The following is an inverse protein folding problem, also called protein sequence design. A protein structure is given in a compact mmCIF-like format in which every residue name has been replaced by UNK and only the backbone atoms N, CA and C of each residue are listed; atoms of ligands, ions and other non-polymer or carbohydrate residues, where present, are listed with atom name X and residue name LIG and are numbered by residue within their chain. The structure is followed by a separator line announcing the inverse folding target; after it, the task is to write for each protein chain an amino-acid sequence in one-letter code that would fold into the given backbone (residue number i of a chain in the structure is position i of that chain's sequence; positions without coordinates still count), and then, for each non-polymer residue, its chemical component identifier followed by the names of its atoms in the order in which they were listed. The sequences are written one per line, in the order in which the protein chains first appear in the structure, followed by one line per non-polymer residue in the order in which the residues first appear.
data_IF_856018378512
#
_entry.id   IF_856018378512
#
_cell.length_a   1.000
_cell.length_b   1.000
_cell.length_c   1.000
_cell.angle_alpha   90.00
_cell.angle_beta   90.00
_cell.angle_gamma   90.00
#
_symmetry.space_group_name_H-M   'P 1'
#
loop_
_entity.id
_entity.type
_entity.pdbx_description
1 polymer ?
#
# COMPACT_ATOMS: atom_id res chain seq x y z
N UNK A 1 -24.33 -36.46 32.65
CA UNK A 1 -22.93 -36.24 33.28
C UNK A 1 -21.69 -37.12 32.73
N UNK A 2 -20.79 -37.13 31.60
CA UNK A 2 -19.44 -37.23 31.46
C UNK A 2 -18.27 -36.41 30.91
N UNK A 3 -17.47 -36.42 31.08
CA UNK A 3 -16.59 -34.87 31.74
C UNK A 3 -16.24 -35.13 30.06
N UNK A 4 -16.22 -34.23 29.54
CA UNK A 4 -15.32 -33.04 28.61
C UNK A 4 -14.00 -33.20 28.66
N UNK A 5 -12.89 -33.92 27.72
CA UNK A 5 -10.93 -33.36 28.47
C UNK A 5 -10.89 -32.14 28.15
N UNK A 6 -10.68 -31.38 28.68
CA UNK A 6 -10.31 -30.09 28.53
C UNK A 6 -8.61 -30.25 28.41
N UNK A 7 -7.75 -31.06 27.58
CA UNK A 7 -6.37 -30.55 27.19
C UNK A 7 -5.63 -29.29 26.91
N UNK A 8 -5.78 -28.73 27.60
CA UNK A 8 -4.90 -27.53 27.77
C UNK A 8 -3.21 -27.61 27.38
N UNK A 9 -2.84 -27.63 26.32
CA UNK A 9 -1.61 -27.82 25.94
C UNK A 9 -0.72 -26.85 26.64
N UNK A 10 -0.06 -27.23 27.77
CA UNK A 10 1.39 -26.45 28.67
C UNK A 10 2.60 -26.71 27.41
N UNK A 11 2.87 -25.93 26.56
CA UNK A 11 4.18 -26.24 25.45
C UNK A 11 5.56 -25.85 27.16
N UNK A 12 5.90 -27.17 27.70
CA UNK A 12 6.94 -26.99 28.46
C UNK A 12 8.13 -27.16 27.07
N UNK A 13 9.06 -25.98 27.57
CA UNK A 13 9.76 -25.18 26.69
C UNK A 13 10.87 -26.56 26.50
N UNK A 14 11.02 -27.90 25.99
CA UNK A 14 11.95 -28.48 25.90
C UNK A 14 11.64 -28.67 24.30
N UNK A 15 13.59 -28.86 23.70
CA UNK A 15 14.03 -28.73 22.76
C UNK A 15 13.17 -29.64 22.05
N UNK A 16 12.61 -30.00 20.91
CA UNK A 16 12.11 -30.90 20.21
C UNK A 16 13.06 -32.22 19.58
N UNK A 17 12.94 -33.36 19.75
CA UNK A 17 14.66 -34.03 19.18
C UNK A 17 14.11 -34.34 18.19
N UNK A 18 15.16 -34.96 17.20
CA UNK A 18 15.95 -34.87 15.52
C UNK A 18 14.76 -35.81 15.50
N UNK A 19 14.22 -36.89 15.39
CA UNK A 19 13.24 -37.47 15.39
C UNK A 19 11.94 -36.97 15.33
N UNK A 20 11.48 -36.01 16.08
CA UNK A 20 10.20 -35.41 16.11
C UNK A 20 10.27 -34.17 15.19
N UNK A 21 11.36 -33.91 14.84
CA UNK A 21 11.81 -32.58 13.76
C UNK A 21 11.53 -33.49 12.29
N UNK A 22 12.31 -34.57 12.02
CA UNK A 22 12.23 -35.16 11.02
C UNK A 22 10.73 -35.75 11.05
N UNK A 23 9.72 -36.07 11.49
CA UNK A 23 8.50 -36.51 11.62
C UNK A 23 7.51 -35.23 11.07
N UNK A 24 7.79 -34.02 12.24
CA UNK A 24 7.12 -33.03 11.92
C UNK A 24 7.27 -32.22 10.07
N UNK A 25 8.66 -32.15 10.18
CA UNK A 25 8.76 -31.69 8.61
C UNK A 25 8.34 -32.65 7.71
N UNK A 26 8.48 -33.93 8.03
CA UNK A 26 8.15 -35.11 7.09
C UNK A 26 6.13 -34.92 6.89
N UNK A 27 5.44 -34.80 8.04
CA UNK A 27 3.79 -34.61 8.15
C UNK A 27 3.75 -33.37 7.15
N UNK A 28 4.33 -32.05 7.45
CA UNK A 28 4.46 -30.81 6.28
C UNK A 28 4.32 -30.85 5.27
N UNK A 29 5.70 -31.51 4.90
CA UNK A 29 5.24 -31.86 3.26
C UNK A 29 4.69 -32.72 2.99
N UNK A 30 4.06 -33.42 3.49
CA UNK A 30 2.79 -34.39 2.99
C UNK A 30 1.47 -33.42 2.94
N UNK A 31 1.57 -32.56 4.12
CA UNK A 31 -0.02 -31.64 4.03
C UNK A 31 0.53 -30.99 2.62
N UNK A 32 1.50 -30.11 2.80
CA UNK A 32 1.58 -29.30 1.83
C UNK A 32 1.49 -30.18 0.30
N UNK A 33 2.33 -30.95 0.17
CA UNK A 33 1.93 -31.64 -1.39
C UNK A 33 0.23 -31.68 -1.78
N UNK A 34 -0.50 -32.21 -0.55
CA UNK A 34 -1.75 -32.24 -0.95
C UNK A 34 -2.46 -30.86 -1.20
N UNK A 35 -2.35 -30.32 -0.23
CA UNK A 35 -2.40 -29.07 -0.24
C UNK A 35 -2.75 -28.35 -2.13
N UNK A 36 -1.26 -28.84 -2.62
CA UNK A 36 -0.61 -28.59 -4.00
C UNK A 36 -1.84 -29.16 -4.88
N UNK A 37 -1.64 -30.26 -4.71
CA UNK A 37 -2.64 -31.44 -5.17
C UNK A 37 -4.35 -30.38 -5.63
N UNK A 38 -4.57 -30.44 -4.79
CA UNK A 38 -6.08 -30.07 -4.53
C UNK A 38 -6.20 -28.29 -4.95
N UNK A 39 -5.51 -27.77 -4.76
CA UNK A 39 -5.50 -26.09 -5.46
C UNK A 39 -5.02 -26.81 -6.66
N UNK A 40 -4.44 -27.77 -7.30
CA UNK A 40 -4.40 -27.66 -9.08
C UNK A 40 -5.60 -28.25 -9.97
N UNK A 41 -6.31 -29.32 -8.72
CA UNK A 41 -7.70 -29.44 -9.67
C UNK A 41 -8.63 -28.64 -9.04
N UNK A 42 -8.70 -27.83 -8.27
CA UNK A 42 -9.53 -26.45 -7.98
C UNK A 42 -9.26 -25.76 -9.24
N UNK A 43 -8.21 -25.50 -9.91
CA UNK A 43 -7.63 -24.09 -10.22
C UNK A 43 -8.22 -24.83 -11.85
N UNK A 44 -8.52 -26.14 -11.99
CA UNK A 44 -9.05 -26.52 -13.30
C UNK A 44 -10.25 -26.54 -13.29
N UNK A 45 -11.24 -26.66 -12.71
CA UNK A 45 -12.67 -26.55 -12.52
C UNK A 45 -12.76 -25.05 -12.39
N UNK A 46 -11.63 -23.99 -11.98
CA UNK A 46 -12.56 -22.57 -11.98
C UNK A 46 -12.34 -22.21 -13.38
N UNK A 47 -11.25 -22.79 -14.15
CA UNK A 47 -10.82 -22.54 -15.67
C UNK A 47 -12.06 -22.90 -16.46
N UNK A 48 -12.54 -23.89 -16.48
CA UNK A 48 -13.41 -24.88 -16.89
C UNK A 48 -14.94 -23.85 -16.95
N UNK A 49 -15.15 -23.62 -15.49
CA UNK A 49 -16.26 -22.80 -15.11
C UNK A 49 -15.93 -21.41 -15.63
N UNK A 50 -15.00 -20.71 -15.34
CA UNK A 50 -14.35 -19.40 -16.16
C UNK A 50 -14.63 -19.38 -17.78
N UNK A 51 -14.44 -20.63 -18.17
CA UNK A 51 -14.60 -20.53 -20.05
C UNK A 51 -16.18 -20.50 -20.58
N UNK A 52 -17.15 -20.90 -19.38
CA UNK A 52 -18.36 -20.88 -19.84
C UNK A 52 -19.29 -20.33 -19.17
N UNK A 53 -18.52 -18.66 -18.71
CA UNK A 53 -19.52 -17.80 -18.24
C UNK A 53 -19.15 -16.16 -19.14
N UNK A 54 -20.28 -15.59 -19.18
CA UNK A 54 -20.54 -14.47 -19.76
C UNK A 54 -19.79 -13.28 -19.88
N UNK A 55 -19.33 -12.54 -20.68
CA UNK A 55 -18.43 -11.61 -20.49
C UNK A 55 -19.30 -10.44 -19.85
N UNK A 56 -20.40 -10.39 -20.44
CA UNK A 56 -21.87 -9.45 -20.31
C UNK A 56 -23.07 -10.21 -19.70
N UNK A 57 -23.52 -9.16 -18.39
CA UNK A 57 -24.22 -9.36 -17.60
C UNK A 57 -24.48 -8.34 -16.78
N UNK A 58 -25.67 -8.64 -15.54
CA UNK A 58 -26.13 -7.73 -14.89
C UNK A 58 -25.79 -7.94 -13.72
N UNK A 59 -25.66 -7.23 -12.62
CA UNK A 59 -25.48 -6.84 -11.00
C UNK A 59 -25.85 -6.47 -10.29
N UNK A 60 -26.79 -6.72 -9.29
CA UNK A 60 -27.31 -5.79 -8.58
C UNK A 60 -26.00 -5.25 -7.30
N UNK A 61 -25.00 -5.87 -7.74
CA UNK A 61 -24.14 -6.08 -6.47
C UNK A 61 -23.30 -4.28 -7.23
N UNK A 62 -22.86 -4.68 -8.31
CA UNK A 62 -22.43 -3.40 -9.23
C UNK A 62 -23.00 -2.37 -9.34
N UNK A 63 -24.52 -2.24 -9.52
CA UNK A 63 -25.49 -1.09 -9.61
C UNK A 63 -25.09 -0.38 -8.03
N UNK A 64 -25.45 -1.58 -7.09
CA UNK A 64 -25.50 -0.93 -5.61
C UNK A 64 -23.94 -0.16 -5.29
N UNK A 65 -22.91 -0.70 -5.73
CA UNK A 65 -21.69 0.17 -5.73
C UNK A 65 -21.14 0.84 -6.29
N UNK A 66 -22.04 1.17 -7.28
CA UNK A 66 -21.80 2.09 -8.60
C UNK A 66 -20.36 2.11 -9.19
N UNK A 67 -20.11 0.87 -9.53
CA UNK A 67 -19.54 0.89 -10.34
C UNK A 67 -19.17 -0.29 -11.65
N UNK A 68 -18.66 -0.33 -12.53
CA UNK A 68 -18.38 -0.81 -14.00
C UNK A 68 -17.82 -2.47 -13.86
N UNK A 69 -18.06 -3.20 -14.53
CA UNK A 69 -17.72 -4.51 -14.42
C UNK A 69 -16.29 -4.57 -15.56
N UNK A 70 -15.12 -4.76 -14.92
CA UNK A 70 -13.53 -5.17 -15.13
C UNK A 70 -13.32 -6.40 -15.16
N UNK A 71 -13.10 -6.87 -16.12
CA UNK A 71 -12.16 -8.21 -16.66
C UNK A 71 -12.89 -9.37 -15.44
N UNK A 72 -13.92 -9.72 -15.40
CA UNK A 72 -15.13 -10.25 -14.33
C UNK A 72 -16.33 -10.60 -15.55
N UNK A 73 -16.62 -11.71 -15.40
CA UNK A 73 -17.88 -12.72 -15.70
C UNK A 73 -19.12 -12.70 -14.85
N UNK A 74 -19.99 -13.42 -15.30
CA UNK A 74 -21.38 -13.23 -14.96
C UNK A 74 -22.12 -14.76 -15.84
N UNK A 75 -22.97 -15.30 -14.67
CA UNK A 75 -23.78 -16.26 -15.01
C UNK A 75 -24.77 -16.05 -15.21
N UNK A 76 -26.33 -16.94 -15.07
CA UNK A 76 -27.29 -16.86 -15.58
C UNK A 76 -28.44 -16.18 -14.43
N UNK A 77 -27.38 -16.52 -13.17
CA UNK A 77 -28.39 -16.19 -11.50
C UNK A 77 -27.72 -14.56 -11.04
N UNK A 78 -27.28 -14.16 -11.92
CA UNK A 78 -26.33 -12.83 -11.63
C UNK A 78 -25.59 -12.84 -11.22
N UNK A 79 -24.70 -13.81 -10.59
CA UNK A 79 -23.49 -13.71 -9.94
C UNK A 79 -22.28 -13.48 -10.54
N UNK A 80 -21.83 -12.48 -9.91
CA UNK A 80 -20.16 -12.34 -10.62
C UNK A 80 -19.05 -13.36 -10.05
N UNK A 81 -18.06 -13.74 -11.15
CA UNK A 81 -16.99 -14.19 -11.20
C UNK A 81 -15.71 -13.38 -11.20
N UNK A 82 -14.74 -13.23 -10.24
CA UNK A 82 -13.69 -12.90 -10.55
C UNK A 82 -12.52 -13.61 -10.74
N UNK A 83 -11.60 -13.70 -11.31
CA UNK A 83 -10.45 -14.36 -11.71
C UNK A 83 -9.44 -14.28 -10.47
N UNK A 84 -8.94 -15.15 -10.01
CA UNK A 84 -7.67 -14.82 -9.34
C UNK A 84 -5.80 -15.44 -9.81
N UNK A 85 -5.61 -15.19 -10.71
CA UNK A 85 -4.31 -15.49 -10.96
C UNK A 85 -2.62 -15.12 -10.40
N UNK A 86 -2.17 -15.72 -10.58
CA UNK A 86 -0.96 -16.12 -10.10
C UNK A 86 -0.09 -14.57 -10.88
N UNK A 87 1.57 -14.67 -10.35
CA UNK A 87 2.19 -13.69 -10.92
C UNK A 87 2.57 -14.46 -12.64
N UNK A 88 2.40 -15.78 -12.77
CA UNK A 88 2.95 -16.09 -14.07
C UNK A 88 1.31 -15.96 -15.02
N UNK A 89 0.52 -15.74 -14.56
CA UNK A 89 -0.96 -15.11 -15.35
C UNK A 89 -1.68 -16.30 -15.35
N UNK A 90 -1.23 -17.82 -14.72
CA UNK A 90 -2.31 -18.70 -14.61
C UNK A 90 -3.26 -18.38 -13.32
N UNK A 91 -4.54 -19.09 -14.39
CA UNK A 91 -5.81 -18.85 -13.28
C UNK A 91 -6.09 -19.58 -12.11
N UNK A 92 -5.79 -19.22 -11.06
CA UNK A 92 -5.57 -20.06 -9.21
C UNK A 92 -7.01 -20.73 -8.85
N UNK A 93 -7.85 -19.45 -9.19
CA UNK A 93 -8.94 -19.68 -8.30
C UNK A 93 -10.31 -19.22 -8.63
N UNK A 94 -11.31 -18.56 -8.56
CA UNK A 94 -12.39 -17.40 -8.92
C UNK A 94 -13.21 -17.57 -7.05
N UNK A 95 -13.19 -15.50 -7.13
CA UNK A 95 -14.65 -15.33 -6.44
C UNK A 95 -15.45 -15.21 -6.66
N UNK A 96 -16.65 -15.28 -6.36
CA UNK A 96 -17.52 -15.22 -6.20
C UNK A 96 -18.00 -14.04 -5.58
N UNK A 97 -19.19 -13.38 -6.46
CA UNK A 97 -20.06 -12.14 -5.77
C UNK A 97 -21.49 -12.69 -5.59
N UNK A 98 -22.47 -12.69 -5.12
CA UNK A 98 -23.50 -12.84 -5.19
C UNK A 98 -24.55 -11.40 -5.08
N UNK A 99 -26.01 -11.51 -5.81
CA UNK A 99 -26.49 -10.06 -6.13
C UNK A 99 -26.89 -9.79 -4.57
N UNK A 100 -27.00 -10.55 -3.49
CA UNK A 100 -27.08 -10.29 -1.91
C UNK A 100 -25.71 -9.31 -1.52
N UNK A 101 -24.44 -9.29 -2.41
CA UNK A 101 -23.18 -8.75 -2.01
C UNK A 101 -22.36 -9.83 -0.94
N UNK A 102 -22.81 -10.97 -0.76
CA UNK A 102 -21.65 -11.92 -0.04
C UNK A 102 -20.92 -12.58 -0.89
N UNK A 103 -19.59 -12.84 -0.60
CA UNK A 103 -18.72 -12.73 -1.52
C UNK A 103 -17.99 -14.37 -0.69
N UNK A 104 -17.59 -15.10 -1.68
CA UNK A 104 -16.99 -16.49 -1.57
C UNK A 104 -16.37 -17.02 -2.38
N UNK A 105 -15.03 -17.74 -2.15
CA UNK A 105 -13.81 -18.30 -3.13
C UNK A 105 -14.42 -19.49 -2.65
N UNK A 106 -13.94 -20.07 -4.35
CA UNK A 106 -14.17 -21.63 -4.88
C UNK A 106 -13.14 -22.52 -3.35
N UNK A 107 -13.96 -23.24 -3.03
CA UNK A 107 -13.12 -24.04 -1.64
C UNK A 107 -12.10 -25.03 -2.11
N UNK A 108 -10.52 -24.99 -1.16
CA UNK A 108 -9.88 -25.63 -1.95
C UNK A 108 -8.74 -25.13 -2.75
N UNK A 109 -8.86 -23.78 -3.39
CA UNK A 109 -8.64 -22.71 -4.43
C UNK A 109 -7.52 -21.90 -3.82
N UNK A 110 -6.61 -21.60 -4.68
CA UNK A 110 -5.48 -20.95 -3.49
C UNK A 110 -5.71 -19.22 -4.13
N UNK A 111 -5.58 -18.84 -3.09
CA UNK A 111 -5.76 -17.46 -3.18
C UNK A 111 -4.44 -16.58 -2.87
N UNK A 112 -3.57 -17.38 -1.89
CA UNK A 112 -2.24 -16.44 -1.47
C UNK A 112 -1.43 -16.57 -2.85
N UNK A 113 -0.66 -15.13 -2.83
CA UNK A 113 -0.20 -14.31 -3.82
C UNK A 113 -0.86 -14.57 -5.09
N UNK A 114 -1.99 -14.96 -4.91
CA UNK A 114 -2.66 -14.75 -6.27
C UNK A 114 -3.66 -13.19 -6.45
N UNK A 115 -3.89 -12.74 -7.48
CA UNK A 115 -4.55 -11.28 -7.99
C UNK A 115 -6.00 -11.30 -9.17
N UNK A 116 -6.16 -10.25 -8.93
CA UNK A 116 -6.97 -9.61 -10.51
C UNK A 116 -6.45 -8.29 -10.63
N UNK A 117 -6.10 -8.03 -11.95
CA UNK A 117 -5.60 -6.36 -12.81
C UNK A 117 -6.95 -5.68 -13.51
N UNK A 118 -7.27 -4.68 -12.84
CA UNK A 118 -8.09 -4.42 -13.73
C UNK A 118 -6.98 -2.76 -14.48
N UNK A 119 -7.75 -2.66 -15.65
CA UNK A 119 -6.96 -2.04 -16.87
C UNK A 119 -5.80 -2.52 -16.98
N UNK A 120 -4.65 -1.85 -18.14
CA UNK A 120 -3.24 -2.39 -18.54
C UNK A 120 -2.02 -1.74 -18.01
N UNK A 121 -1.45 -2.93 -17.10
CA UNK A 121 0.04 -2.02 -16.80
C UNK A 121 0.90 -1.82 -17.65
N UNK A 122 1.22 -0.33 -17.78
CA UNK A 122 2.16 0.70 -18.79
C UNK A 122 3.28 0.93 -17.90
N UNK A 123 4.20 0.57 -18.75
CA UNK A 123 5.26 1.36 -18.61
C UNK A 123 5.74 2.30 -17.89
N UNK A 124 6.06 2.79 -16.75
CA UNK A 124 6.19 4.63 -15.93
C UNK A 124 4.75 4.89 -15.41
N UNK A 125 3.69 4.26 -15.59
CA UNK A 125 2.31 4.34 -14.65
C UNK A 125 2.29 4.00 -13.62
N UNK A 126 1.68 4.81 -12.68
CA UNK A 126 1.31 4.37 -11.25
C UNK A 126 0.34 3.24 -11.59
N UNK A 127 0.81 2.05 -10.60
CA UNK A 127 -0.12 1.19 -10.25
C UNK A 127 -0.28 0.93 -9.13
N UNK A 128 -2.08 1.13 -8.35
CA UNK A 128 -2.49 0.85 -7.16
C UNK A 128 -2.66 -0.81 -7.22
N UNK A 129 -2.95 -1.02 -5.69
CA UNK A 129 -3.33 -2.07 -5.10
C UNK A 129 -4.75 -1.75 -4.17
N UNK A 130 -5.63 -2.97 -4.07
CA UNK A 130 -6.62 -2.88 -3.35
C UNK A 130 -7.64 -3.72 -2.66
N UNK A 131 -7.93 -3.90 -1.92
CA UNK A 131 -8.25 -5.34 -1.30
C UNK A 131 -9.48 -5.95 -1.90
N UNK A 132 -10.25 -5.24 -2.63
CA UNK A 132 -11.75 -6.05 -2.84
C UNK A 132 -11.97 -5.47 -4.47
N UNK A 133 -12.66 -6.13 -4.66
CA UNK A 133 -12.89 -5.11 -6.49
C UNK A 133 -13.54 -4.18 -6.65
N UNK A 134 -14.90 -3.54 -5.77
CA UNK A 134 -15.13 -2.54 -6.12
C UNK A 134 -14.41 -1.10 -5.36
N UNK A 135 -13.41 -1.72 -5.08
CA UNK A 135 -12.86 -0.62 -4.42
C UNK A 135 -11.58 -0.13 -5.67
N UNK A 136 -11.20 -1.36 -6.21
CA UNK A 136 -10.52 -1.30 -7.58
C UNK A 136 -10.72 -0.72 -8.37
N UNK A 137 -12.02 -0.92 -8.98
CA UNK A 137 -13.00 -0.79 -10.28
C UNK A 137 -12.98 0.45 -9.96
N UNK A 138 -13.62 1.34 -8.71
CA UNK A 138 -14.12 3.08 -8.33
C UNK A 138 -12.77 3.31 -8.70
N UNK A 139 -11.48 3.18 -8.29
CA UNK A 139 -9.99 3.51 -8.14
C UNK A 139 -9.72 3.61 -9.41
N UNK A 140 -10.06 2.51 -10.53
CA UNK A 140 -10.09 2.77 -12.05
C UNK A 140 -10.50 3.88 -13.03
N UNK A 141 -12.05 3.71 -12.11
CA UNK A 141 -12.70 5.16 -12.91
C UNK A 141 -12.39 6.31 -12.21
N UNK A 142 -11.84 6.53 -11.40
CA UNK A 142 -11.65 7.68 -11.20
C UNK A 142 -10.17 7.90 -11.52
N UNK A 143 -9.46 7.16 -11.92
CA UNK A 143 -7.76 7.86 -12.08
C UNK A 143 -7.40 7.15 -13.68
N UNK A 144 -8.12 6.31 -14.02
CA UNK A 144 -7.77 5.46 -14.95
C UNK A 144 -6.74 4.99 -15.63
N UNK A 145 -6.13 4.61 -14.16
CA UNK A 145 -4.65 3.67 -13.68
C UNK A 145 -5.13 2.41 -13.30
N UNK A 146 -3.89 1.12 -13.68
CA UNK A 146 -3.82 0.19 -13.34
C UNK A 146 -4.50 -0.07 -12.24
N UNK A 147 -5.44 -1.17 -11.62
CA UNK A 147 -5.55 -1.29 -9.91
C UNK A 147 -5.13 -2.97 -9.46
N UNK A 148 -4.71 -3.33 -9.16
CA UNK A 148 -4.68 -4.84 -8.58
C UNK A 148 -5.62 -5.03 -7.32
N UNK A 149 -6.11 -6.25 -7.47
CA UNK A 149 -6.89 -6.78 -6.28
C UNK A 149 -6.46 -7.87 -5.32
N UNK A 150 -6.00 -7.31 -4.11
CA UNK A 150 -5.49 -8.35 -3.22
C UNK A 150 -6.81 -9.47 -2.65
N UNK A 151 -7.86 -9.09 -2.77
CA UNK A 151 -8.95 -10.28 -2.73
C UNK A 151 -8.92 -9.77 -0.74
N UNK A 152 -8.29 -9.60 0.01
CA UNK A 152 -8.45 -9.38 1.55
C UNK A 152 -6.90 -9.13 1.68
N UNK A 153 -7.01 -8.19 3.20
CA UNK A 153 -5.87 -7.95 3.89
C UNK A 153 -4.43 -8.52 4.08
N UNK A 154 -4.71 -10.39 4.57
CA UNK A 154 -3.76 -11.17 4.39
C UNK A 154 -3.15 -11.25 2.90
N UNK A 155 -3.82 -10.88 2.33
CA UNK A 155 -3.14 -11.64 1.04
C UNK A 155 -2.70 -9.86 0.51
N UNK A 156 -2.69 -8.72 0.92
CA UNK A 156 -1.45 -7.99 0.11
C UNK A 156 -0.39 -8.09 -0.11
N UNK A 157 0.27 -8.16 1.10
CA UNK A 157 1.90 -8.28 1.14
C UNK A 157 2.55 -9.60 0.11
N UNK A 158 1.88 -10.32 0.30
CA UNK A 158 2.08 -11.95 -0.83
C UNK A 158 1.74 -11.13 -2.17
N UNK A 159 0.98 -10.41 -2.51
CA UNK A 159 0.74 -9.91 -3.91
C UNK A 159 1.68 -8.71 -4.10
N UNK A 160 1.83 -7.83 -3.23
CA UNK A 160 3.19 -6.30 -3.41
C UNK A 160 4.27 -7.17 -3.69
N UNK A 161 5.18 -8.31 -3.02
CA UNK A 161 5.72 -9.00 -2.94
C UNK A 161 6.29 -9.42 -4.39
N UNK A 162 5.03 -10.34 -5.12
CA UNK A 162 5.07 -10.78 -6.37
C UNK A 162 4.98 -9.80 -7.27
N UNK A 163 4.36 -9.06 -7.38
CA UNK A 163 4.34 -7.48 -8.03
C UNK A 163 5.49 -6.49 -8.27
N UNK A 164 6.17 -6.23 -7.16
CA UNK A 164 7.80 -6.00 -7.45
C UNK A 164 8.67 -6.71 -7.79
N UNK A 165 8.78 -8.03 -7.95
CA UNK A 165 9.62 -8.27 -9.06
C UNK A 165 9.37 -8.79 -10.04
N UNK A 166 8.15 -8.76 -10.27
CA UNK A 166 7.72 -8.58 -12.02
C UNK A 166 7.76 -7.43 -12.30
N UNK A 167 7.76 -6.48 -11.83
CA UNK A 167 7.39 -5.17 -11.94
C UNK A 167 8.69 -3.93 -11.46
N UNK A 168 9.87 -4.24 -11.39
CA UNK A 168 10.76 -3.75 -10.17
C UNK A 168 10.63 -2.13 -10.22
N UNK A 169 10.15 -1.23 -11.37
CA UNK A 169 10.47 0.26 -11.54
C UNK A 169 8.99 0.74 -11.18
N UNK A 170 7.79 0.72 -10.14
CA UNK A 170 6.97 1.04 -10.34
C UNK A 170 6.41 1.21 -8.86
N UNK A 171 6.46 2.56 -8.38
CA UNK A 171 6.19 2.60 -6.76
C UNK A 171 5.03 3.95 -6.65
N UNK A 172 4.02 3.30 -6.07
CA UNK A 172 3.06 4.17 -5.13
C UNK A 172 1.93 3.07 -4.87
N UNK A 173 1.60 2.42 -3.85
CA UNK A 173 0.92 1.19 -3.40
C UNK A 173 0.27 2.34 -2.42
N UNK A 174 -1.12 2.40 -3.05
CA UNK A 174 -2.25 2.68 -1.76
C UNK A 174 -3.55 2.00 -2.11
N UNK A 175 -4.27 1.94 -0.28
CA UNK A 175 -5.14 1.18 -0.36
C UNK A 175 -5.98 2.07 -0.07
N UNK A 176 -7.38 2.40 -0.37
CA UNK A 176 -8.73 2.91 -0.62
C UNK A 176 -9.63 1.87 0.77
N UNK A 177 -9.76 2.59 1.92
CA UNK A 177 -10.94 2.13 2.88
C UNK A 177 -11.94 2.51 2.21
N UNK A 178 -13.08 1.96 2.03
CA UNK A 178 -14.93 2.46 1.35
C UNK A 178 -15.60 2.96 2.98
N UNK A 179 -16.00 3.95 3.00
CA UNK A 179 -17.11 4.05 3.85
C UNK A 179 -18.85 4.04 3.07
N UNK A 180 -19.88 3.35 3.62
CA UNK A 180 -20.55 3.12 2.83
C UNK A 180 -22.13 4.33 2.92
N UNK A 181 -21.34 5.27 3.34
CA UNK A 181 -22.44 6.64 3.03
C UNK A 181 -21.27 7.63 1.94
N UNK A 182 -20.42 7.20 1.30
CA UNK A 182 -19.85 8.37 0.78
C UNK A 182 -18.99 8.33 -0.57
N UNK A 183 -18.98 6.75 -0.98
CA UNK A 183 -18.48 6.15 -2.24
C UNK A 183 -17.23 6.08 -2.47
N UNK A 184 -16.88 5.56 -3.11
CA UNK A 184 -14.84 5.82 -3.15
C UNK A 184 -14.14 7.22 -2.76
N UNK A 185 -13.69 7.30 -1.70
CA UNK A 185 -12.63 8.41 -1.24
C UNK A 185 -11.30 7.80 -0.98
N UNK A 186 -10.08 8.07 -1.68
CA UNK A 186 -9.06 7.78 -0.70
C UNK A 186 -9.28 8.65 0.42
N UNK A 187 -8.92 7.57 1.55
CA UNK A 187 -9.26 8.43 2.89
C UNK A 187 -8.07 9.02 3.17
N UNK A 188 -6.99 8.61 2.78
CA UNK A 188 -5.37 9.50 2.50
C UNK A 188 -5.79 10.86 2.29
N UNK A 189 -5.34 11.63 3.66
CA UNK A 189 -5.49 13.01 3.09
C UNK A 189 -4.02 13.99 2.30
N UNK A 190 -2.74 12.86 2.12
CA UNK A 190 -2.00 12.69 1.27
C UNK A 190 -2.26 12.70 -0.37
N UNK A 191 -3.50 11.66 -0.60
CA UNK A 191 -3.90 12.04 -1.82
C UNK A 191 -4.36 13.08 -2.59
N UNK A 192 -5.82 13.46 -1.34
CA UNK A 192 -6.35 14.72 -1.63
C UNK A 192 -5.39 16.00 -1.86
N UNK A 193 -4.36 16.28 -0.85
CA UNK A 193 -3.21 17.13 -1.21
C UNK A 193 -2.26 17.13 -2.52
N UNK A 194 -2.18 16.19 -3.10
CA UNK A 194 -1.70 15.64 -3.83
C UNK A 194 -2.51 15.84 -5.38
N UNK A 195 -3.51 15.45 -5.03
CA UNK A 195 -4.57 16.53 -6.47
C UNK A 195 -4.65 17.47 -6.49
N UNK A 196 -4.87 18.20 -5.10
CA UNK A 196 -5.09 19.88 -5.08
C UNK A 196 -3.75 20.45 -5.51
N UNK A 197 -2.65 19.93 -5.11
CA UNK A 197 -0.94 20.29 -5.57
C UNK A 197 -1.26 20.02 -7.05
N UNK A 198 -1.76 19.02 -7.70
CA UNK A 198 -1.32 19.09 -9.16
C UNK A 198 -2.77 19.95 -9.99
N UNK A 199 -3.82 20.44 -9.63
CA UNK A 199 -4.46 21.33 -9.77
C UNK A 199 -4.05 22.39 -10.09
N UNK A 200 -3.13 23.12 -9.38
CA UNK A 200 -2.63 24.53 -8.85
C UNK A 200 -1.28 24.46 -9.55
N UNK A 201 -0.35 23.05 -10.19
CA UNK A 201 0.96 23.69 -10.53
C UNK A 201 1.87 23.80 -9.50
N UNK A 202 1.63 23.56 -8.30
CA UNK A 202 1.98 23.80 -6.83
C UNK A 202 2.92 22.00 -6.48
N UNK A 203 3.71 22.19 -5.70
CA UNK A 203 4.40 21.17 -4.97
C UNK A 203 3.99 21.08 -3.62
N UNK A 204 3.48 19.81 -2.80
CA UNK A 204 3.02 19.59 -2.07
C UNK A 204 4.43 18.71 -1.27
N UNK A 205 4.70 18.81 0.10
CA UNK A 205 5.32 17.84 1.46
C UNK A 205 5.08 17.44 2.17
N UNK A 206 5.29 16.47 3.16
CA UNK A 206 4.77 16.15 4.63
C UNK A 206 5.05 17.72 5.26
N UNK A 207 4.42 17.90 6.23
CA UNK A 207 4.83 19.23 6.75
C UNK A 207 6.12 18.88 8.27
N UNK A 208 6.67 19.83 8.55
CA UNK A 208 8.04 19.53 9.08
C UNK A 208 7.72 18.54 10.51
N UNK A 209 6.52 18.29 11.38
CA UNK A 209 6.27 17.98 11.99
C UNK A 209 5.68 16.36 11.64
N UNK A 210 5.63 16.57 10.80
CA UNK A 210 5.05 14.71 10.00
C UNK A 210 6.95 14.37 9.52
N UNK A 211 7.49 15.29 9.00
CA UNK A 211 8.89 14.81 8.66
C UNK A 211 9.54 14.46 9.70
N UNK A 212 9.52 15.37 11.11
CA UNK A 212 9.89 14.45 12.03
C UNK A 212 9.40 13.61 12.73
N UNK A 213 8.44 12.74 12.35
CA UNK A 213 7.93 11.64 12.72
C UNK A 213 8.30 10.59 11.97
N UNK A 214 8.40 10.56 10.29
CA UNK A 214 8.58 9.65 9.73
C UNK A 214 10.49 9.81 10.37
N UNK A 215 11.24 10.36 10.48
CA UNK A 215 12.43 10.25 10.30
C UNK A 215 12.47 9.81 12.18
N UNK A 216 11.72 9.38 12.52
CA UNK A 216 11.69 9.31 13.84
C UNK A 216 11.88 9.58 15.74
N UNK A 217 12.71 11.23 14.94
CA UNK A 217 12.27 12.91 16.07
C UNK A 217 11.42 12.42 16.93
N UNK A 218 9.62 12.37 16.72
CA UNK A 218 8.85 12.47 17.28
C UNK A 218 7.94 11.56 17.25
N UNK A 219 7.19 11.17 17.98
CA UNK A 219 5.86 10.29 18.78
C UNK A 219 4.83 10.82 18.00
N UNK A 220 4.21 11.98 18.13
CA UNK A 220 2.71 12.70 17.76
C UNK A 220 2.58 12.83 16.62
N UNK A 221 1.56 12.20 16.21
CA UNK A 221 0.98 12.34 14.50
C UNK A 221 -0.15 13.57 15.09
N UNK A 222 0.17 14.29 13.78
CA UNK A 222 -0.85 15.64 13.85
C UNK A 222 -1.65 15.06 13.88
N UNK A 223 -3.21 15.55 14.52
CA UNK A 223 -4.64 15.56 14.58
C UNK A 223 -4.97 16.09 13.48
N UNK A 224 -4.68 16.91 12.58
CA UNK A 224 -4.81 17.73 11.30
C UNK A 224 -3.89 17.22 10.63
N UNK A 225 -4.22 16.77 9.14
CA UNK A 225 -4.39 16.95 7.97
C UNK A 225 -3.17 18.00 7.23
N UNK A 226 -2.10 18.21 7.84
CA UNK A 226 -0.84 19.23 7.11
C UNK A 226 0.18 18.85 5.97
N UNK A 227 0.14 19.95 5.15
CA UNK A 227 1.08 19.67 4.16
C UNK A 227 2.24 21.04 4.47
N UNK A 228 2.76 21.18 3.64
CA UNK A 228 3.85 22.29 2.92
C UNK A 228 3.42 22.22 1.66
N UNK A 229 3.63 23.38 1.19
CA UNK A 229 3.65 23.85 -0.09
C UNK A 229 4.27 24.61 -0.53
N UNK A 230 5.01 24.97 -1.90
CA UNK A 230 5.57 26.00 -2.53
C UNK A 230 4.51 27.09 -2.53
N UNK A 231 3.35 27.06 -2.99
CA UNK A 231 2.56 27.67 -2.83
C UNK A 231 1.72 28.58 -1.96
N UNK A 232 0.60 29.61 -2.32
CA UNK A 232 0.04 29.89 -0.79
C UNK A 232 -0.50 29.37 0.29
N UNK A 233 -0.24 29.53 1.18
CA UNK A 233 -1.13 28.98 2.31
C UNK A 233 -2.70 28.72 2.56
N UNK A 234 -3.31 27.71 2.42
CA UNK A 234 -4.64 27.48 2.70
C UNK A 234 -4.93 26.69 2.89
N UNK A 235 -6.53 26.77 3.45
CA UNK A 235 -7.71 25.82 4.16
C UNK A 235 -8.09 24.89 3.26
N UNK A 236 -8.14 23.75 3.02
CA UNK A 236 -9.07 23.38 1.75
C UNK A 236 -9.93 22.45 2.19
N UNK A 237 -11.26 21.87 2.35
CA UNK A 237 -12.49 21.60 2.36
C UNK A 237 -12.49 20.41 1.57
N UNK A 238 -12.18 18.93 1.35
CA UNK A 238 -12.49 18.31 0.42
C UNK A 238 -13.17 17.20 1.06
N UNK A 239 -14.80 16.98 0.87
CA UNK A 239 -15.97 16.02 1.76
C UNK A 239 -15.92 16.63 2.80
N UNK A 240 -15.82 15.89 4.07
CA UNK A 240 -15.86 15.71 5.18
C UNK A 240 -14.42 16.21 5.72
N UNK A 241 -13.30 16.34 5.21
CA UNK A 241 -12.04 16.39 5.39
C UNK A 241 -11.38 18.18 5.39
N UNK A 242 -10.75 18.37 6.09
CA UNK A 242 -9.70 19.81 6.45
C UNK A 242 -8.35 19.53 5.94
N UNK A 243 -7.95 19.75 4.84
CA UNK A 243 -6.45 19.87 4.60
C UNK A 243 -5.99 21.38 4.78
N UNK A 244 -4.79 21.14 5.78
CA UNK A 244 -4.36 23.00 5.75
C UNK A 244 -2.72 22.30 4.98
N UNK A 245 -2.73 23.38 3.82
CA UNK A 245 -1.45 23.58 2.97
C UNK A 245 -1.27 24.77 3.27
N UNK A 246 0.51 24.91 4.27
CA UNK A 246 1.12 25.98 5.05
C UNK A 246 2.33 25.90 3.95
N UNK A 247 2.36 27.40 3.43
CA UNK A 247 3.76 27.90 2.42
C UNK A 247 5.25 27.33 3.56
N UNK A 248 6.09 26.68 2.78
CA UNK A 248 7.44 25.88 3.46
C UNK A 248 8.03 26.99 3.21
N UNK A 249 8.39 27.05 4.81
CA UNK A 249 9.83 28.42 5.33
C UNK A 249 10.57 28.04 4.58
N UNK A 250 10.68 26.82 4.21
CA UNK A 250 12.34 26.65 3.36
C UNK A 250 11.90 25.97 2.21
N UNK A 251 12.28 26.25 0.87
CA UNK A 251 11.94 25.56 -0.51
C UNK A 251 12.20 24.33 -0.15
N UNK A 252 10.82 23.46 -1.04
CA UNK A 252 10.76 22.40 -1.14
C UNK A 252 11.67 21.82 -2.72
N UNK A 253 12.62 21.47 -2.59
CA UNK A 253 13.86 21.23 -3.72
C UNK A 253 13.46 19.93 -4.66
N UNK A 254 13.14 20.32 -5.74
CA UNK A 254 12.77 19.17 -6.56
C UNK A 254 13.66 18.46 -7.44
N UNK A 255 15.03 18.73 -7.44
CA UNK A 255 16.24 18.15 -8.00
C UNK A 255 17.39 17.34 -6.68
N UNK A 256 16.45 16.95 -5.15
CA UNK A 256 17.55 16.36 -4.20
C UNK A 256 15.98 15.21 -3.85
N UNK A 257 16.54 14.08 -3.47
CA UNK A 257 15.60 13.42 -3.48
C UNK A 257 14.62 13.33 -2.11
N UNK A 258 13.45 12.48 -1.73
CA UNK A 258 12.40 12.72 -1.05
C UNK A 258 13.17 12.76 0.56
N UNK A 259 13.96 11.87 0.54
CA UNK A 259 15.05 11.91 2.24
C UNK A 259 15.69 12.91 2.56
N UNK A 260 16.35 13.49 1.57
CA UNK A 260 17.25 15.15 1.49
C UNK A 260 15.91 15.95 1.98
N UNK A 261 15.03 16.32 1.45
CA UNK A 261 13.52 17.17 1.65
C UNK A 261 13.27 16.91 2.98
N UNK A 262 13.30 15.46 3.03
CA UNK A 262 12.53 15.33 4.68
C UNK A 262 13.28 15.49 5.07
N UNK A 263 14.64 15.91 5.55
CA UNK A 263 15.48 15.84 6.95
C UNK A 263 15.79 17.43 7.02
N UNK A 264 15.79 18.18 5.83
CA UNK A 264 15.82 19.65 5.46
C UNK A 264 14.26 19.89 5.93
N UNK A 265 13.15 19.65 6.05
CA UNK A 265 11.64 20.43 6.95
C UNK A 265 11.66 19.81 7.91
N UNK A 266 12.24 18.48 8.56
CA UNK A 266 12.14 18.29 9.97
C UNK A 266 13.43 19.03 10.94
N UNK A 267 14.08 19.44 9.89
CA UNK A 267 15.27 20.48 10.65
C UNK A 267 14.93 21.55 11.08
N UNK A 268 13.91 22.47 9.62
CA UNK A 268 13.30 23.76 9.47
C UNK A 268 12.32 23.28 10.71
N UNK A 269 11.45 22.25 10.82
CA UNK A 269 10.69 22.14 12.10
C UNK A 269 11.02 22.91 13.42
N UNK A 270 12.00 21.58 13.56
CA UNK A 270 12.82 21.33 15.03
C UNK A 270 13.33 23.23 14.90
N UNK A 271 13.68 23.76 14.05
CA UNK A 271 14.54 25.31 14.71
C UNK A 271 16.14 24.83 14.88
N UNK A 272 16.56 26.28 14.91
CA UNK A 272 17.77 26.18 15.26
C UNK A 272 18.30 26.29 16.53
N UNK A 273 17.96 26.21 17.20
CA UNK A 273 18.08 26.11 18.88
C UNK A 273 18.07 24.58 19.18
N UNK A 274 16.96 23.60 18.71
CA UNK A 274 16.26 22.31 19.12
C UNK A 274 17.62 21.24 18.27
N UNK A 275 18.51 21.65 17.65
CA UNK A 275 19.37 20.67 16.59
C UNK A 275 20.65 20.25 17.39
N UNK A 276 20.53 18.98 18.03
CA UNK A 276 21.10 18.29 19.36
C UNK A 276 21.75 17.29 17.88
N UNK A 277 23.76 16.32 18.63
CA UNK A 277 23.97 15.48 17.69
C UNK A 277 23.05 14.37 17.75
N UNK A 278 21.96 13.56 18.38
CA UNK A 278 21.56 12.92 18.37
C UNK A 278 20.61 13.01 17.08
N UNK A 279 19.75 14.02 17.14
CA UNK A 279 18.93 14.56 15.99
C UNK A 279 19.42 14.32 14.89
N UNK A 280 20.89 14.76 14.50
CA UNK A 280 21.99 14.84 13.48
C UNK A 280 22.30 13.35 12.77
N UNK A 281 22.32 12.38 13.98
CA UNK A 281 22.67 10.97 13.66
C UNK A 281 21.29 9.92 13.02
N UNK A 282 20.43 10.36 13.75
CA UNK A 282 19.16 9.94 12.98
C UNK A 282 18.90 10.02 11.59
N UNK A 283 18.76 11.72 11.65
CA UNK A 283 18.67 12.33 10.13
C UNK A 283 19.78 11.52 9.21
N UNK A 284 21.54 11.53 9.38
CA UNK A 284 22.22 11.14 8.55
C UNK A 284 22.21 9.34 8.60
N UNK A 285 21.65 8.94 9.42
CA UNK A 285 21.50 7.26 9.13
C UNK A 285 20.44 6.63 8.14
N UNK A 286 19.38 8.11 8.18
CA UNK A 286 18.12 7.83 6.58
C UNK A 286 18.96 8.63 5.18
N UNK A 287 20.35 9.18 5.06
CA UNK A 287 20.60 9.67 3.93
C UNK A 287 21.97 9.04 3.20
N UNK A 288 21.93 8.80 1.95
CA UNK A 288 23.24 8.39 1.34
C UNK A 288 24.10 9.73 1.33
N UNK A 289 25.24 9.02 0.82
CA UNK A 289 26.39 10.14 0.61
C UNK A 289 26.11 11.13 -0.51
N UNK A 290 25.52 10.32 -1.80
CA UNK A 290 24.85 11.15 -2.72
C UNK A 290 23.70 12.47 -2.66
N UNK A 291 23.08 11.79 -1.30
CA UNK A 291 22.02 13.07 -0.66
C UNK A 291 22.69 14.07 0.13
N UNK A 292 24.09 13.91 0.42
CA UNK A 292 24.94 14.98 1.11
C UNK A 292 25.51 15.68 -0.07
N UNK A 293 25.88 15.13 -1.02
CA UNK A 293 26.33 15.65 -2.05
C UNK A 293 25.06 16.49 -2.91
N UNK A 294 24.04 16.24 -2.85
CA UNK A 294 23.24 16.88 -3.46
C UNK A 294 22.68 17.97 -2.23
N UNK A 295 22.39 18.02 -1.05
CA UNK A 295 22.21 18.68 -0.02
C UNK A 295 23.20 20.08 0.23
N UNK A 296 24.58 19.81 -0.29
CA UNK A 296 25.68 20.44 -0.05
C UNK A 296 25.59 22.11 -1.76
N UNK A 297 24.73 21.05 -3.00
CA UNK A 297 24.60 21.92 -3.74
C UNK A 297 23.24 22.98 -4.42
N UNK A 298 22.64 23.18 -2.59
CA UNK A 298 21.32 23.26 -2.60
C UNK A 298 21.72 24.69 -1.33
N UNK A 299 22.53 24.92 -0.84
CA UNK A 299 23.15 25.46 0.31
C UNK A 299 22.92 26.75 0.24
N UNK A 300 22.89 28.07 -0.88
CA UNK A 300 22.30 28.69 -1.19
C UNK A 300 20.76 29.03 -1.30
N UNK A 301 19.81 28.06 -1.22
CA UNK A 301 18.78 28.05 -1.16
C UNK A 301 18.05 28.04 0.93
N UNK A 302 19.02 28.08 1.26
CA UNK A 302 18.50 27.41 2.80
C UNK A 302 19.01 28.16 3.77
N UNK A 303 18.90 28.67 4.62
CA UNK A 303 19.50 29.73 5.68
C UNK A 303 20.49 28.90 6.79
N UNK A 304 21.94 30.07 6.74
CA UNK A 304 23.08 30.05 6.76
C UNK A 304 23.09 28.56 8.41
N UNK A 305 22.19 28.72 9.00
CA UNK A 305 22.40 27.88 10.29
C UNK A 305 21.83 26.51 9.73
N UNK A 306 21.32 26.29 9.05
CA UNK A 306 20.89 25.26 8.44
C UNK A 306 22.05 24.68 7.18
N UNK A 307 23.13 25.35 6.89
CA UNK A 307 24.14 25.06 6.06
C UNK A 307 25.02 24.62 6.92
N UNK A 308 24.88 25.11 8.01
CA UNK A 308 25.94 24.34 9.08
C UNK A 308 25.58 23.20 9.96
N UNK A 309 23.83 22.87 10.07
CA UNK A 309 23.39 21.77 10.36
C UNK A 309 23.84 20.29 9.02
N UNK A 310 23.59 20.98 7.73
CA UNK A 310 23.96 20.21 6.57
C UNK A 310 25.41 19.48 6.34
N UNK A 311 26.14 20.14 7.28
CA UNK A 311 27.81 19.90 7.25
C UNK A 311 27.92 19.08 8.08
N UNK A 312 27.49 19.19 9.52
CA UNK A 312 26.95 18.25 10.66
C UNK A 312 26.32 16.73 10.31
N UNK A 313 25.45 16.99 9.18
CA UNK A 313 25.20 15.74 8.70
C UNK A 313 26.22 14.93 8.13
N UNK A 314 26.78 15.35 7.17
CA UNK A 314 28.03 15.19 6.37
C UNK A 314 29.26 14.80 7.30
N UNK A 315 29.60 14.94 7.84
CA UNK A 315 30.93 14.72 9.19
C UNK A 315 29.99 13.37 9.95
N UNK A 316 28.92 13.27 10.25
CA UNK A 316 28.21 11.95 10.75
C UNK A 316 27.85 10.35 9.87
N UNK A 317 28.20 11.18 8.13
CA UNK A 317 28.21 9.71 7.91
C UNK A 317 29.60 9.49 7.09
N UNK A 318 30.30 10.33 7.16
CA UNK A 318 32.10 10.41 6.84
C UNK A 318 32.67 9.26 7.79
N UNK A 319 32.50 9.48 9.05
CA UNK A 319 32.66 9.11 10.41
C UNK A 319 32.05 8.16 10.94
#
# INVERSE_FOLDING_TARGET
MSRGIKERFIFNNEALSDQQKTLINTKLTEVEAKRQELQLEVAEEALELWNNLSDNGISPYLEKKQVESFGIKFDKDNIIYIPLYDIAGKLCSLQKIYPSGSKQFLAGGRKQACFHIIGKIVRGEVLYIAEGYATAATLHMATNKPVVIAFDTGNIEPVVAAIRIKYPKKGIYDFPKINPIIGAISSNPDDIASVVARKTGNTIFPSGAMAANLLGFSTQVPAKAMYLTNGASKHKKVGNRTIILKHARIPIVDNISFEANLALQALAYMGKNNIDNNLLQICASKLSKEDIKSLNKIVTLIPAWMVNAVYRLQDNING
#
